data_IF_249536701710
#
_entry.id   IF_249536701710
#
_cell.length_a   1.000
_cell.length_b   1.000
_cell.length_c   1.000
_cell.angle_alpha   90.00
_cell.angle_beta   90.00
_cell.angle_gamma   90.00
#
_symmetry.space_group_name_H-M   'P 1'
#
loop_
_entity.id
_entity.type
_entity.pdbx_description
1 polymer ?
#
# COMPACT_ATOMS: atom_id res chain seq x y z
N UNK A 1 -26.12 23.90 -3.28
CA UNK A 1 -26.92 24.09 -2.31
C UNK A 1 -25.98 25.11 -1.71
N UNK A 2 -24.98 25.29 -1.27
CA UNK A 2 -24.40 26.28 -0.04
C UNK A 2 -23.99 27.47 -0.88
N UNK A 3 -23.25 27.44 -2.32
CA UNK A 3 -23.57 28.27 -2.69
C UNK A 3 -25.06 29.37 -3.46
N UNK A 4 -25.72 28.53 -3.72
CA UNK A 4 -26.67 28.84 -3.70
C UNK A 4 -27.13 29.57 -3.21
N UNK A 5 -27.70 29.14 -1.45
CA UNK A 5 -27.84 30.14 -0.40
C UNK A 5 -26.88 31.60 -0.09
N UNK A 6 -25.42 31.23 -0.99
CA UNK A 6 -25.16 32.33 -0.60
C UNK A 6 -24.98 33.37 -1.45
N UNK A 7 -25.64 33.27 -2.60
CA UNK A 7 -25.96 34.27 -3.76
C UNK A 7 -27.32 34.60 -3.41
N UNK A 8 -28.10 34.06 -2.55
CA UNK A 8 -29.39 34.42 -2.06
C UNK A 8 -29.36 35.61 -0.77
N UNK A 9 -27.89 36.01 -0.66
CA UNK A 9 -27.30 36.89 0.40
C UNK A 9 -27.33 36.49 2.08
N UNK A 10 -27.68 35.01 1.94
CA UNK A 10 -27.50 34.45 3.40
C UNK A 10 -25.90 34.65 4.23
N UNK A 11 -25.92 34.95 5.21
CA UNK A 11 -24.42 35.30 5.99
C UNK A 11 -24.16 34.05 6.15
N UNK A 12 -23.02 33.25 6.31
CA UNK A 12 -21.75 32.01 6.61
C UNK A 12 -22.80 31.26 7.77
N UNK A 13 -23.07 32.08 9.26
CA UNK A 13 -23.75 31.76 9.64
C UNK A 13 -25.53 31.38 10.08
N UNK A 14 -25.75 31.88 9.07
CA UNK A 14 -27.42 31.71 8.16
C UNK A 14 -27.38 29.89 7.45
N UNK A 15 -26.06 30.01 6.63
CA UNK A 15 -25.88 29.03 5.81
C UNK A 15 -26.11 27.51 6.80
N UNK A 16 -24.86 27.93 8.03
CA UNK A 16 -24.82 26.40 8.85
C UNK A 16 -25.90 26.19 9.28
N UNK A 17 -26.60 26.88 9.99
CA UNK A 17 -27.75 26.93 10.52
C UNK A 17 -28.54 26.29 9.75
N UNK A 18 -28.77 26.82 8.81
CA UNK A 18 -30.01 26.12 7.70
C UNK A 18 -29.27 24.28 7.10
N UNK A 19 -28.08 24.43 6.79
CA UNK A 19 -27.61 23.01 6.33
C UNK A 19 -26.86 22.06 7.56
N UNK A 20 -27.17 22.36 8.50
CA UNK A 20 -26.17 21.43 9.80
C UNK A 20 -24.91 21.67 9.93
N UNK A 21 -24.07 22.48 9.11
CA UNK A 21 -22.74 22.06 8.80
C UNK A 21 -22.25 23.08 9.83
N UNK A 22 -20.83 22.89 10.06
CA UNK A 22 -20.19 23.66 10.71
C UNK A 22 -19.57 24.78 9.67
N UNK A 23 -19.28 26.67 10.95
CA UNK A 23 -19.29 27.44 9.94
C UNK A 23 -18.27 27.27 9.34
N UNK A 24 -17.09 26.43 9.51
CA UNK A 24 -15.60 26.91 8.88
C UNK A 24 -15.85 25.53 7.73
N UNK A 25 -16.52 24.92 7.60
CA UNK A 25 -17.13 23.67 6.45
C UNK A 25 -17.79 24.55 5.11
N UNK A 26 -18.61 25.47 5.87
CA UNK A 26 -19.17 26.43 4.98
C UNK A 26 -18.69 27.49 4.38
N UNK A 27 -17.57 28.11 5.01
CA UNK A 27 -16.47 28.56 4.35
C UNK A 27 -15.64 28.06 3.45
N UNK A 28 -15.05 26.88 3.73
CA UNK A 28 -14.60 26.01 3.08
C UNK A 28 -15.01 25.76 1.84
N UNK A 29 -16.44 25.26 1.58
CA UNK A 29 -16.73 25.22 0.84
C UNK A 29 -17.71 26.05 -0.62
N UNK A 30 -17.07 27.34 0.18
CA UNK A 30 -17.34 28.75 -0.87
C UNK A 30 -16.37 28.80 -1.13
N UNK A 31 -15.15 29.08 -0.63
CA UNK A 31 -14.36 29.23 -1.30
C UNK A 31 -13.49 27.96 -2.39
N UNK A 32 -13.50 26.73 -2.16
CA UNK A 32 -13.25 26.07 -2.94
C UNK A 32 -14.33 26.08 -4.27
N UNK A 33 -15.41 26.47 -3.99
CA UNK A 33 -15.96 26.42 -5.52
C UNK A 33 -17.02 25.43 -5.25
N UNK A 34 -17.46 25.09 -6.87
CA UNK A 34 -18.31 23.63 -7.02
C UNK A 34 -17.28 22.34 -7.27
N UNK A 35 -15.97 22.83 -7.33
CA UNK A 35 -15.08 21.35 -7.14
C UNK A 35 -15.41 20.50 -6.24
N UNK A 36 -15.82 19.16 -5.98
CA UNK A 36 -16.32 18.10 -5.05
C UNK A 36 -14.59 17.95 -4.47
N UNK A 37 -14.38 17.73 -3.69
CA UNK A 37 -12.72 17.52 -3.09
C UNK A 37 -12.25 15.84 -3.53
N UNK A 38 -11.66 15.91 -4.61
CA UNK A 38 -11.37 14.77 -4.82
C UNK A 38 -10.41 14.06 -4.13
N UNK A 39 -10.43 13.05 -3.90
CA UNK A 39 -9.54 12.20 -2.35
C UNK A 39 -8.30 12.13 -3.65
N UNK A 40 -7.51 12.67 -3.80
CA UNK A 40 -6.50 12.24 -4.25
C UNK A 40 -5.64 10.92 -3.83
N UNK A 41 -5.46 10.03 -5.14
CA UNK A 41 -4.67 8.68 -4.80
C UNK A 41 -3.79 8.96 -3.53
N UNK A 42 -3.52 8.23 -2.51
CA UNK A 42 -2.72 8.67 -1.29
C UNK A 42 -1.53 7.91 -2.57
N UNK A 43 -0.11 9.18 -2.43
CA UNK A 43 1.11 8.81 -2.89
C UNK A 43 1.75 7.40 -2.02
N UNK A 44 2.00 6.43 -2.79
CA UNK A 44 2.55 5.64 -2.61
C UNK A 44 3.74 5.69 -1.99
N UNK A 45 3.38 5.30 -0.82
CA UNK A 45 5.01 5.40 0.27
C UNK A 45 5.82 4.74 -0.01
N UNK A 46 7.15 5.15 -0.56
CA UNK A 46 8.12 4.68 -0.61
C UNK A 46 8.76 3.91 0.38
N UNK A 47 8.58 2.02 0.46
CA UNK A 47 8.95 1.11 1.15
C UNK A 47 10.41 1.57 1.50
N UNK A 48 10.99 1.46 3.10
CA UNK A 48 12.01 1.39 3.84
C UNK A 48 13.01 0.53 3.17
N UNK A 49 12.21 -0.56 2.33
CA UNK A 49 13.16 -1.77 1.51
C UNK A 49 14.04 -0.79 0.62
N UNK A 50 13.44 0.04 -0.08
CA UNK A 50 13.79 0.51 -1.31
C UNK A 50 15.21 0.57 -1.46
N UNK A 51 16.35 0.96 -0.59
CA UNK A 51 17.03 1.33 -0.46
C UNK A 51 18.05 0.22 -0.63
N UNK A 52 17.34 -0.73 -0.32
CA UNK A 52 18.47 -2.09 -0.24
C UNK A 52 18.10 -2.74 -0.90
N UNK A 53 17.26 -1.94 -2.29
CA UNK A 53 16.56 -3.30 -3.20
C UNK A 53 17.67 -3.70 -3.96
N UNK A 54 18.77 -3.01 -4.53
CA UNK A 54 19.73 -3.62 -5.41
C UNK A 54 20.47 -4.63 -5.05
N UNK A 55 20.85 -4.70 -3.46
CA UNK A 55 21.75 -5.75 -2.36
C UNK A 55 20.37 -6.81 -2.55
N UNK A 56 19.33 -7.05 -2.78
CA UNK A 56 18.26 -7.79 -1.98
C UNK A 56 18.34 -8.59 -3.93
N UNK A 57 18.20 -7.91 -4.61
CA UNK A 57 18.59 -8.04 -6.22
C UNK A 57 19.83 -9.25 -6.26
N UNK A 58 21.02 -8.21 -6.05
CA UNK A 58 22.06 -9.38 -6.20
C UNK A 58 22.69 -10.31 -5.36
N UNK A 59 22.05 -10.32 -4.27
CA UNK A 59 21.79 -11.90 -3.14
C UNK A 59 21.26 -12.78 -3.99
N UNK A 60 19.83 -12.32 -3.95
CA UNK A 60 19.08 -13.12 -4.59
C UNK A 60 19.45 -14.04 -5.90
N UNK A 61 20.04 -13.35 -6.90
CA UNK A 61 20.99 -14.00 -8.35
C UNK A 61 22.06 -14.85 -8.08
N UNK A 62 22.76 -14.53 -6.45
CA UNK A 62 23.88 -15.24 -6.10
C UNK A 62 23.24 -15.87 -5.90
N UNK A 63 21.94 -16.42 -4.92
CA UNK A 63 22.11 -17.44 -4.12
C UNK A 63 20.55 -17.45 -4.27
N UNK A 64 19.72 -18.10 -5.25
CA UNK A 64 18.03 -18.22 -5.12
C UNK A 64 17.53 -18.97 -3.97
N UNK A 65 17.83 -19.65 -3.49
CA UNK A 65 17.58 -20.42 -1.98
C UNK A 65 17.62 -19.57 -0.90
N UNK A 66 18.35 -18.75 -0.51
CA UNK A 66 18.30 -17.64 0.32
C UNK A 66 17.13 -17.26 1.45
N UNK A 67 16.82 -17.98 2.41
CA UNK A 67 15.70 -17.16 3.05
C UNK A 67 15.54 -16.23 3.43
N UNK A 68 14.38 -15.23 3.43
CA UNK A 68 14.00 -14.33 3.63
C UNK A 68 14.51 -13.86 4.96
N UNK A 69 14.43 -14.54 6.24
CA UNK A 69 15.30 -14.16 7.23
C UNK A 69 16.73 -13.97 7.38
N UNK A 70 17.67 -14.37 6.57
CA UNK A 70 18.67 -14.53 6.08
C UNK A 70 18.96 -12.67 5.56
N UNK A 71 18.21 -12.87 4.62
CA UNK A 71 18.39 -11.33 3.74
C UNK A 71 17.87 -10.32 5.09
N UNK A 72 17.06 -10.19 5.50
CA UNK A 72 16.15 -9.14 6.67
C UNK A 72 17.56 -8.82 7.05
N UNK A 73 18.69 -10.46 8.37
CA UNK A 73 19.81 -9.97 9.14
C UNK A 73 20.71 -9.19 8.39
N UNK A 74 20.97 -9.72 7.41
CA UNK A 74 21.99 -8.69 6.44
C UNK A 74 21.70 -7.50 5.82
N UNK A 75 20.29 -7.30 5.28
CA UNK A 75 19.83 -5.71 5.40
C UNK A 75 19.65 -4.40 6.51
N UNK A 76 19.25 -5.47 8.12
CA UNK A 76 19.32 -4.57 9.29
C UNK A 76 20.93 -4.29 9.47
N UNK A 77 21.64 -5.29 9.47
CA UNK A 77 23.40 -5.06 9.86
C UNK A 77 23.65 -3.79 9.14
N UNK A 78 22.92 -3.62 7.78
CA UNK A 78 23.45 -2.82 7.06
C UNK A 78 22.06 -1.32 7.00
N UNK A 79 21.73 -1.18 8.20
CA UNK A 79 20.61 0.06 8.30
C UNK A 79 19.29 0.10 8.20
N UNK A 80 18.92 -1.60 7.98
CA UNK A 80 17.59 -1.71 7.69
C UNK A 80 16.72 -1.57 8.78
N UNK A 81 15.50 -0.77 9.00
CA UNK A 81 14.87 -0.10 10.21
C UNK A 81 13.69 -0.96 10.50
N UNK A 82 13.16 -1.42 9.08
CA UNK A 82 11.60 -1.90 9.31
C UNK A 82 11.00 -3.22 9.61
N UNK A 83 9.98 -3.72 9.37
CA UNK A 83 9.65 -5.39 9.99
C UNK A 83 9.99 -6.20 8.92
N UNK A 84 10.30 -7.30 9.68
CA UNK A 84 10.30 -8.47 8.60
C UNK A 84 9.62 -8.89 7.64
N UNK A 85 7.96 -8.25 8.41
CA UNK A 85 7.10 -8.60 7.30
C UNK A 85 6.97 -7.85 6.12
N UNK A 86 7.38 -6.33 6.41
CA UNK A 86 7.64 -5.51 4.91
C UNK A 86 8.58 -6.03 4.19
N UNK A 87 9.49 -6.71 4.98
CA UNK A 87 10.63 -7.05 3.76
C UNK A 87 10.29 -8.59 2.73
N UNK A 88 9.59 -9.46 3.54
CA UNK A 88 8.34 -10.25 3.36
C UNK A 88 7.70 -10.10 1.98
N UNK A 89 7.15 -9.14 1.96
CA UNK A 89 6.08 -8.40 1.34
C UNK A 89 6.77 -8.25 0.14
N UNK A 90 7.84 -7.18 0.05
CA UNK A 90 8.83 -6.53 -0.93
C UNK A 90 9.38 -7.73 -1.48
N UNK A 91 9.82 -8.73 -0.90
CA UNK A 91 10.54 -9.98 -1.52
C UNK A 91 9.36 -10.83 -2.67
N UNK A 92 7.95 -10.51 -1.93
CA UNK A 92 6.92 -11.75 -2.71
C UNK A 92 6.62 -11.04 -4.35
N UNK A 93 6.77 -9.65 -4.38
CA UNK A 93 6.85 -8.89 -5.59
C UNK A 93 8.30 -8.87 -6.62
N UNK A 94 9.28 -8.93 -6.20
CA UNK A 94 10.68 -9.12 -6.81
C UNK A 94 10.73 -10.34 -7.04
N UNK A 95 10.44 -11.59 -6.36
CA UNK A 95 10.63 -13.41 -6.49
C UNK A 95 9.63 -13.55 -7.87
N UNK A 96 10.97 -14.75 -8.51
CA UNK A 96 10.00 -15.08 -9.68
C UNK A 96 9.26 -16.01 -9.06
N UNK A 97 8.12 -16.22 -9.79
CA UNK A 97 7.10 -17.68 -8.80
C UNK A 97 7.77 -18.37 -8.94
N UNK A 98 7.85 -19.51 -7.72
CA UNK A 98 8.54 -20.85 -8.21
C UNK A 98 7.18 -21.57 -8.88
N UNK A 99 7.50 -22.60 -9.88
CA UNK A 99 6.47 -22.91 -10.67
C UNK A 99 6.02 -24.63 -9.17
N UNK A 100 5.17 -24.10 -9.03
CA UNK A 100 4.96 -25.65 -8.39
C UNK A 100 4.88 -27.03 -9.00
N UNK A 101 6.04 -27.79 -8.33
CA UNK A 101 6.12 -29.17 -8.61
C UNK A 101 4.82 -30.09 -8.18
N UNK A 102 4.05 -30.62 -9.45
CA UNK A 102 2.50 -31.14 -9.05
C UNK A 102 3.23 -32.33 -9.06
N UNK A 103 3.52 -33.63 -7.77
CA UNK A 103 4.05 -34.56 -7.64
C UNK A 103 2.73 -35.57 -8.31
N UNK A 104 2.91 -36.07 -9.74
CA UNK A 104 2.11 -36.52 -9.88
C UNK A 104 2.21 -38.10 -9.34
N UNK A 105 1.44 -38.32 -8.30
CA UNK A 105 0.92 -40.41 -7.78
C UNK A 105 0.76 -40.69 -8.31
N UNK A 106 1.35 -41.85 -9.13
CA UNK A 106 0.70 -42.96 -9.74
C UNK A 106 0.51 -44.01 -9.07
N UNK A 107 -0.30 -44.67 -8.87
CA UNK A 107 -0.95 -45.56 -8.08
C UNK A 107 0.05 -46.74 -8.66
N UNK A 108 0.30 -47.48 -7.77
CA UNK A 108 1.40 -48.86 -7.63
C UNK A 108 0.50 -50.05 -7.84
N UNK A 109 0.42 -51.37 -8.27
CA UNK A 109 -0.37 -51.77 -7.95
C UNK A 109 0.18 -52.72 -7.33
N UNK A 110 -1.10 -53.44 -6.27
CA UNK A 110 -0.32 -54.41 -5.31
C UNK A 110 0.09 -55.50 -5.71
N UNK A 111 1.78 -55.47 -4.98
CA UNK A 111 2.69 -56.27 -4.82
C UNK A 111 2.20 -57.65 -4.77
N UNK A 112 2.43 -58.36 -5.55
CA UNK A 112 2.27 -60.13 -5.47
C UNK A 112 2.95 -60.88 -4.89
N UNK A 113 2.54 -61.80 -4.26
CA UNK A 113 3.07 -62.53 -3.55
C UNK A 113 4.19 -63.73 -4.39
#
# INVERSE_FOLDING_TARGET
>A
MIQELKRQGLSISAIARQTGLDRKTVKKYLASGLEVPAYSPRKPVVSAVEPHRQYLLDRMAAYPGLSSRRLHREIRDRGYKGAYSSLTEYLRQIRPPVPKTYERRFETSAGVQ
#
